data_IF_058726292387
#
_entry.id   IF_058726292387
#
_cell.length_a   1.000
_cell.length_b   1.000
_cell.length_c   1.000
_cell.angle_alpha   90.00
_cell.angle_beta   90.00
_cell.angle_gamma   90.00
#
_symmetry.space_group_name_H-M   'P 1'
#
loop_
_entity.id
_entity.type
_entity.pdbx_description
1 polymer ?
#
# COMPACT_ATOMS: atom_id res chain seq x y z
N UNK A 1 -10.52 -38.77 15.86
CA UNK A 1 -10.43 -37.72 17.18
C UNK A 1 -10.12 -36.09 17.20
N UNK A 2 -10.75 -35.67 16.98
CA UNK A 2 -10.12 -33.63 16.99
C UNK A 2 -8.92 -33.91 17.84
N UNK A 3 -7.48 -33.38 17.35
CA UNK A 3 -6.07 -33.30 18.10
C UNK A 3 -6.59 -32.16 19.26
N UNK A 4 -5.54 -32.36 19.92
CA UNK A 4 -5.36 -31.30 21.29
C UNK A 4 -4.83 -30.05 20.83
N UNK A 5 -5.32 -28.88 21.94
CA UNK A 5 -4.52 -27.75 21.15
C UNK A 5 -3.34 -27.85 21.56
N UNK A 6 -2.57 -28.12 21.94
CA UNK A 6 -1.05 -28.61 21.65
C UNK A 6 -0.38 -29.20 20.50
N UNK A 7 -1.40 -30.08 19.86
CA UNK A 7 -0.81 -30.84 18.60
C UNK A 7 -1.26 -29.76 17.69
N UNK A 8 -2.19 -28.78 17.68
CA UNK A 8 -2.36 -27.98 16.93
C UNK A 8 -1.54 -26.92 16.86
N UNK A 9 -1.05 -26.83 17.93
CA UNK A 9 -0.01 -25.70 18.31
C UNK A 9 0.87 -25.77 17.24
N UNK A 10 1.62 -27.42 17.69
CA UNK A 10 3.05 -28.05 17.38
C UNK A 10 3.23 -27.61 15.68
N UNK A 11 1.69 -28.79 15.44
CA UNK A 11 1.12 -28.43 13.70
C UNK A 11 1.44 -27.13 13.13
N UNK A 12 1.16 -25.96 13.89
CA UNK A 12 1.50 -24.69 13.35
C UNK A 12 2.47 -24.60 13.02
N UNK A 13 3.66 -24.51 14.04
CA UNK A 13 5.03 -24.09 14.05
C UNK A 13 5.68 -24.97 13.51
N UNK A 14 5.69 -26.20 13.36
CA UNK A 14 6.67 -27.87 13.18
C UNK A 14 6.37 -27.27 11.05
N UNK A 15 5.15 -26.82 10.90
CA UNK A 15 5.06 -26.79 9.11
C UNK A 15 4.67 -25.66 8.41
N UNK A 16 5.23 -23.89 8.89
CA UNK A 16 5.85 -23.08 8.95
C UNK A 16 6.19 -23.22 7.56
N UNK A 17 7.54 -23.69 7.31
CA UNK A 17 7.59 -24.06 6.20
C UNK A 17 7.00 -23.98 4.90
N UNK A 18 6.27 -25.46 4.86
CA UNK A 18 5.78 -26.45 4.08
C UNK A 18 4.09 -25.46 3.96
N UNK A 19 3.62 -24.59 5.07
CA UNK A 19 2.68 -23.76 4.59
C UNK A 19 2.92 -22.44 3.79
N UNK A 20 4.48 -22.17 3.85
CA UNK A 20 4.88 -21.46 2.99
C UNK A 20 5.08 -21.43 1.71
N UNK A 21 5.38 -23.02 1.51
CA UNK A 21 5.96 -23.36 -0.07
C UNK A 21 4.24 -23.45 -0.55
N UNK A 22 3.07 -24.08 0.26
CA UNK A 22 2.11 -24.52 -0.70
C UNK A 22 1.48 -23.44 -0.68
N UNK A 23 1.31 -22.27 -0.15
CA UNK A 23 1.02 -20.77 -0.28
C UNK A 23 1.46 -20.17 -1.42
N UNK A 24 2.57 -20.09 -1.54
CA UNK A 24 3.68 -20.18 -2.93
C UNK A 24 2.91 -20.48 -4.15
N UNK A 25 3.00 -21.86 -4.07
CA UNK A 25 2.74 -22.76 -5.56
C UNK A 25 0.68 -22.71 -5.59
N UNK A 26 0.07 -21.93 -4.36
CA UNK A 26 -1.15 -21.75 -4.98
C UNK A 26 -1.36 -20.60 -5.50
N UNK A 27 -0.43 -19.80 -5.05
CA UNK A 27 -0.55 -17.92 -6.02
C UNK A 27 -0.19 -18.52 -7.46
N UNK A 28 0.79 -19.25 -8.14
CA UNK A 28 0.95 -19.21 -9.19
C UNK A 28 -0.08 -20.04 -9.73
N UNK A 29 -1.04 -20.83 -8.92
CA UNK A 29 -2.09 -21.80 -9.85
C UNK A 29 -3.42 -21.14 -9.94
N UNK A 30 -3.34 -20.02 -9.28
CA UNK A 30 -4.57 -19.08 -9.19
C UNK A 30 -4.35 -18.22 -10.35
N UNK A 31 -3.16 -17.47 -10.51
CA UNK A 31 -3.23 -16.68 -11.50
C UNK A 31 -3.98 -16.42 -13.00
N UNK A 32 -3.64 -17.91 -13.13
CA UNK A 32 -4.43 -17.76 -14.77
C UNK A 32 -5.86 -18.07 -14.32
N UNK A 33 -6.35 -18.46 -13.21
CA UNK A 33 -7.61 -18.31 -13.11
C UNK A 33 -8.05 -16.47 -12.83
N UNK A 34 -7.72 -16.16 -11.90
CA UNK A 34 -7.70 -14.05 -12.10
C UNK A 34 -7.64 -13.83 -13.28
N UNK A 35 -6.73 -14.02 -14.02
CA UNK A 35 -6.68 -13.25 -15.36
C UNK A 35 -7.82 -13.53 -16.28
N UNK A 36 -8.87 -15.02 -16.38
CA UNK A 36 -9.73 -15.17 -16.96
C UNK A 36 -10.65 -14.64 -16.60
N UNK A 37 -10.64 -14.42 -15.45
CA UNK A 37 -12.10 -13.76 -14.38
C UNK A 37 -11.70 -12.10 -14.61
N UNK A 38 -10.53 -11.28 -14.28
CA UNK A 38 -10.48 -9.71 -15.05
C UNK A 38 -9.04 -9.47 -15.54
N UNK A 39 -8.45 -9.92 -16.46
CA UNK A 39 -7.14 -9.67 -16.68
C UNK A 39 -6.82 -7.73 -16.24
N UNK A 40 -7.52 -7.08 -16.53
CA UNK A 40 -7.15 -5.81 -15.86
C UNK A 40 -7.13 -5.73 -14.90
N UNK A 41 -8.18 -6.12 -13.14
CA UNK A 41 -7.76 -6.47 -11.77
C UNK A 41 -6.66 -7.48 -11.70
N UNK A 42 -6.22 -8.76 -12.48
CA UNK A 42 -5.62 -9.61 -11.69
C UNK A 42 -4.41 -8.92 -12.34
N UNK A 43 -4.19 -7.94 -13.48
CA UNK A 43 -2.71 -6.72 -13.53
C UNK A 43 -2.28 -6.16 -12.59
N UNK A 44 -3.13 -5.93 -11.60
CA UNK A 44 -3.13 -5.08 -10.71
C UNK A 44 -2.05 -5.53 -9.41
N UNK A 45 -1.20 -5.19 -9.15
CA UNK A 45 -0.31 -5.40 -7.70
C UNK A 45 -0.83 -4.11 -6.63
N UNK A 46 -1.23 -4.59 -5.33
CA UNK A 46 -1.72 -3.58 -4.55
C UNK A 46 -0.98 -3.86 -3.07
N UNK A 47 -0.30 -3.06 -2.69
CA UNK A 47 0.61 -2.97 -1.23
C UNK A 47 0.31 -2.47 -0.36
N UNK A 48 -0.25 -2.87 0.65
CA UNK A 48 -0.10 -2.37 2.07
C UNK A 48 0.21 -3.21 3.05
N UNK A 49 0.27 -2.71 4.32
CA UNK A 49 0.91 -3.04 6.06
C UNK A 49 0.36 -3.45 6.66
N UNK A 50 0.57 -4.26 7.60
CA UNK A 50 -0.85 -4.38 8.66
C UNK A 50 -0.08 -5.00 9.59
N UNK A 51 -0.14 -4.60 11.51
CA UNK A 51 -0.04 -4.89 12.25
C UNK A 51 -0.83 -6.00 13.07
N UNK A 52 -0.17 -7.50 13.19
CA UNK A 52 -0.92 -8.13 13.95
C UNK A 52 -0.96 -8.43 15.30
N UNK A 53 -1.99 -7.47 16.47
CA UNK A 53 -2.06 -7.71 17.69
C UNK A 53 -1.67 -8.59 18.57
N UNK A 54 -0.51 -8.34 19.31
CA UNK A 54 0.11 -9.80 20.01
C UNK A 54 -0.30 -9.90 21.49
N UNK A 55 -0.41 -11.26 22.16
CA UNK A 55 -1.09 -11.26 23.71
C UNK A 55 0.03 -10.93 24.70
N UNK A 56 0.23 -9.58 24.59
CA UNK A 56 1.20 -8.78 25.48
C UNK A 56 0.54 -8.04 26.70
N UNK A 57 1.47 -7.62 27.74
CA UNK A 57 0.80 -6.75 28.91
C UNK A 57 0.70 -5.68 28.08
N UNK A 58 1.25 -4.66 27.38
CA UNK A 58 1.17 -3.74 26.61
C UNK A 58 0.27 -3.44 25.80
N UNK A 59 -0.28 -4.38 25.95
CA UNK A 59 -1.67 -4.06 24.77
C UNK A 59 -2.98 -4.32 25.47
N UNK A 60 -2.76 -4.06 26.94
CA UNK A 60 -4.13 -3.98 28.02
C UNK A 60 -4.06 -2.42 28.15
N UNK A 61 -5.07 -2.10 28.29
CA UNK A 61 -5.54 -0.93 28.41
C UNK A 61 -5.21 -0.44 30.21
N UNK A 62 -5.22 -1.39 30.82
CA UNK A 62 -4.33 -1.35 32.33
C UNK A 62 -2.77 -0.82 32.42
N UNK A 63 -2.30 -1.24 31.29
CA UNK A 63 -0.51 -0.93 31.10
C UNK A 63 -0.59 0.43 30.53
N UNK A 64 -1.44 1.39 29.84
CA UNK A 64 -1.38 2.62 29.47
C UNK A 64 -2.22 3.53 30.34
N UNK A 65 -2.80 2.85 31.22
CA UNK A 65 -3.67 3.69 32.27
C UNK A 65 -2.73 3.85 33.42
N UNK A 66 -1.78 2.78 33.59
CA UNK A 66 -0.46 2.60 35.09
C UNK A 66 0.35 4.14 34.34
N UNK A 67 1.10 3.93 33.26
CA UNK A 67 1.35 5.06 32.40
C UNK A 67 0.99 6.54 33.18
N UNK A 68 -0.36 6.73 32.77
CA UNK A 68 -0.84 8.03 32.12
C UNK A 68 -1.05 8.32 33.90
N UNK A 69 -1.88 7.50 34.91
CA UNK A 69 -1.67 7.81 36.25
C UNK A 69 -0.58 8.33 36.93
N UNK A 70 0.86 7.87 36.74
CA UNK A 70 2.20 8.12 37.01
C UNK A 70 2.53 9.37 36.44
N UNK A 71 2.03 9.79 34.73
CA UNK A 71 2.40 11.18 34.86
C UNK A 71 1.93 12.06 35.27
N UNK A 72 0.47 11.94 35.46
CA UNK A 72 -0.78 12.76 35.93
C UNK A 72 -0.55 13.05 37.50
N UNK A 73 0.60 12.51 38.23
CA UNK A 73 0.68 12.32 39.25
C UNK A 73 1.74 13.73 39.83
N UNK A 74 2.98 13.44 38.55
CA UNK A 74 3.88 14.31 38.22
C UNK A 74 3.69 15.86 37.41
N UNK A 75 2.85 15.63 37.16
CA UNK A 75 2.14 16.86 35.83
C UNK A 75 0.98 17.06 35.71
N UNK A 76 0.53 17.91 37.24
CA UNK A 76 -1.32 17.81 38.01
C UNK A 76 -1.48 19.48 37.45
N UNK A 77 -0.67 20.31 37.24
CA UNK A 77 -0.75 21.63 36.65
C UNK A 77 -1.33 21.70 34.49
N UNK A 78 -0.93 20.52 34.32
CA UNK A 78 -0.78 20.31 32.52
C UNK A 78 -2.18 19.68 32.30
N UNK A 79 -2.66 20.27 31.07
CA UNK A 79 -3.61 19.31 30.79
C UNK A 79 -3.68 18.10 30.15
N UNK A 80 -5.05 17.44 30.06
CA UNK A 80 -5.07 16.32 29.83
C UNK A 80 -4.19 15.37 28.44
N UNK A 81 -4.73 16.43 27.27
CA UNK A 81 -3.68 16.25 26.16
C UNK A 81 -2.17 16.09 26.31
N UNK A 82 -1.16 17.21 27.31
CA UNK A 82 -0.80 17.31 27.96
C UNK A 82 0.01 16.10 28.26
N UNK A 83 -0.77 15.53 29.46
CA UNK A 83 -0.47 14.23 29.72
C UNK A 83 -0.85 13.21 28.97
N UNK A 84 -1.50 12.67 28.29
CA UNK A 84 -1.42 11.44 26.89
C UNK A 84 0.06 11.45 26.39
N UNK A 85 0.38 12.91 25.62
CA UNK A 85 1.53 12.93 24.80
C UNK A 85 2.42 12.65 25.59
N UNK A 86 2.71 12.71 27.04
CA UNK A 86 4.05 12.41 27.46
C UNK A 86 4.04 10.78 28.21
N UNK A 87 2.53 10.33 28.37
CA UNK A 87 2.39 8.96 28.56
C UNK A 87 2.44 8.20 27.26
N UNK A 88 1.87 8.29 26.13
CA UNK A 88 2.99 7.99 25.19
C UNK A 88 4.01 8.08 24.48
N UNK A 89 4.59 9.12 24.50
CA UNK A 89 6.28 8.63 24.79
C UNK A 89 7.10 8.54 25.45
N UNK A 90 6.37 7.69 26.86
CA UNK A 90 6.82 6.75 28.13
C UNK A 90 6.58 5.33 27.71
N UNK A 91 5.81 4.82 26.80
CA UNK A 91 5.44 3.53 26.35
C UNK A 91 6.60 3.00 25.55
N UNK A 92 7.25 1.62 26.28
CA UNK A 92 8.22 0.88 25.54
C UNK A 92 8.14 0.94 23.90
N UNK A 93 9.26 1.07 23.33
CA UNK A 93 9.15 0.93 21.55
C UNK A 93 9.20 -0.43 21.51
N UNK A 94 9.38 -1.36 22.23
CA UNK A 94 9.12 -2.76 21.68
C UNK A 94 8.34 -3.45 23.06
N UNK A 95 8.07 -5.14 22.63
CA UNK A 95 7.56 -5.76 23.89
C UNK A 95 8.88 -5.52 25.06
N UNK A 96 8.24 -5.64 26.34
CA UNK A 96 9.22 -6.17 27.27
C UNK A 96 9.60 -8.22 27.02
N UNK A 97 8.76 -8.80 26.13
CA UNK A 97 8.96 -10.09 26.24
C UNK A 97 9.80 -10.59 25.09
N UNK A 98 9.65 -9.93 23.73
CA UNK A 98 10.04 -9.83 22.79
C UNK A 98 10.68 -8.50 22.24
N UNK A 99 11.59 -8.18 21.57
CA UNK A 99 11.96 -7.22 20.97
C UNK A 99 11.35 -6.79 19.43
N UNK A 100 10.83 -8.04 18.79
CA UNK A 100 10.36 -7.96 17.72
C UNK A 100 8.48 -7.61 17.65
N UNK A 101 7.85 -7.99 18.62
CA UNK A 101 6.73 -7.44 18.83
C UNK A 101 7.26 -5.76 19.32
N UNK A 102 6.78 -4.79 18.26
CA UNK A 102 6.81 -3.23 18.57
C UNK A 102 5.83 -2.98 18.57
N UNK A 103 5.78 -1.50 19.38
CA UNK A 103 4.87 -0.36 19.03
C UNK A 103 4.96 0.11 18.02
N UNK A 104 3.32 0.04 17.81
CA UNK A 104 2.78 0.62 16.44
C UNK A 104 1.49 1.56 16.45
N UNK A 105 1.26 2.34 15.57
CA UNK A 105 0.34 3.11 15.86
C UNK A 105 -0.96 2.81 15.10
N UNK A 106 -1.84 2.43 15.19
CA UNK A 106 -3.28 1.49 14.41
C UNK A 106 -4.81 1.63 14.95
N UNK A 107 -5.62 2.18 14.04
CA UNK A 107 -7.11 2.60 14.58
C UNK A 107 -6.74 3.61 15.51
N UNK A 108 -6.22 4.50 15.58
CA UNK A 108 -6.19 5.23 16.25
C UNK A 108 -5.60 5.39 18.03
N UNK A 109 -5.17 4.22 18.32
CA UNK A 109 -4.13 3.92 19.66
C UNK A 109 -2.96 3.30 19.28
N UNK A 110 -2.43 3.02 20.17
CA UNK A 110 -1.18 2.68 20.26
C UNK A 110 -1.35 0.86 20.49
N UNK A 111 -0.73 -0.12 20.04
CA UNK A 111 -0.39 -1.19 19.29
C UNK A 111 1.23 -2.15 19.84
N UNK A 112 1.29 -3.14 19.85
CA UNK A 112 2.25 -3.52 20.29
C UNK A 112 1.96 -5.27 19.05
N UNK A 113 2.27 -5.42 18.50
CA UNK A 113 2.18 -6.20 16.96
C UNK A 113 3.11 -6.62 16.55
N UNK A 114 3.39 -7.84 15.73
CA UNK A 114 4.38 -8.04 14.43
C UNK A 114 3.83 -7.63 13.45
N UNK A 115 4.30 -6.96 12.25
CA UNK A 115 4.41 -6.72 11.12
C UNK A 115 4.37 -6.99 10.42
N UNK A 116 3.46 -7.28 9.47
CA UNK A 116 3.23 -7.70 7.36
C UNK A 116 3.03 -7.12 7.09
N UNK A 117 3.77 -7.10 5.51
CA UNK A 117 3.66 -6.89 4.22
C UNK A 117 2.60 -7.86 3.34
N UNK A 118 1.44 -6.88 2.99
CA UNK A 118 0.22 -8.19 2.23
C UNK A 118 0.20 -7.23 0.86
N UNK A 119 0.20 -8.13 -0.25
CA UNK A 119 0.34 -8.36 -1.87
C UNK A 119 -1.32 -8.78 -1.92
N UNK A 120 -1.92 -8.15 -2.61
CA UNK A 120 -3.47 -8.43 -3.53
C UNK A 120 -3.06 -8.18 -4.84
N UNK A 121 -4.29 -8.76 -5.79
CA UNK A 121 -4.29 -8.34 -6.95
C UNK A 121 -5.47 -7.11 -6.69
N UNK A 122 -6.00 -6.73 -7.91
CA UNK A 122 -7.49 -5.93 -7.98
C UNK A 122 -8.69 -6.30 -7.86
N UNK A 123 -8.41 -7.98 -8.27
CA UNK A 123 -9.62 -8.74 -7.51
C UNK A 123 -9.60 -9.07 -5.61
N UNK A 124 -8.60 -8.59 -5.58
CA UNK A 124 -8.54 -9.11 -3.88
C UNK A 124 -7.90 -10.39 -3.19
N UNK A 125 -7.57 -10.95 -4.27
CA UNK A 125 -7.24 -12.55 -4.22
C UNK A 125 -5.49 -11.68 -3.31
N UNK A 126 -5.39 -12.44 -2.46
CA UNK A 126 -3.81 -12.57 -2.17
C UNK A 126 -2.94 -13.11 -2.88
N UNK A 127 -1.53 -12.31 -3.38
CA UNK A 127 -0.23 -12.94 -4.04
C UNK A 127 0.87 -12.97 -3.05
N UNK A 128 1.03 -12.13 -1.76
CA UNK A 128 2.10 -12.67 -0.67
C UNK A 128 1.63 -12.18 0.30
N UNK A 129 2.45 -12.80 1.60
CA UNK A 129 2.35 -12.26 3.10
C UNK A 129 3.77 -12.79 3.42
N UNK A 130 4.07 -11.30 3.51
CA UNK A 130 5.79 -11.09 3.99
C UNK A 130 5.25 -10.75 5.55
N UNK A 131 6.71 -11.31 6.56
CA UNK A 131 6.42 -11.20 8.00
C UNK A 131 7.82 -10.35 7.83
N UNK A 132 7.91 -9.10 8.05
CA UNK A 132 9.02 -8.54 8.35
C UNK A 132 9.80 -8.65 10.23
N UNK A 133 10.17 -10.24 10.02
CA UNK A 133 10.89 -10.79 11.45
C UNK A 133 12.14 -9.97 11.16
N UNK A 134 13.10 -10.94 12.12
CA UNK A 134 14.51 -11.14 12.31
C UNK A 134 15.19 -11.57 10.37
N UNK A 135 14.45 -12.54 10.23
CA UNK A 135 15.29 -13.38 9.09
C UNK A 135 15.10 -12.21 7.74
N UNK A 136 13.47 -11.72 7.52
CA UNK A 136 13.18 -10.72 6.07
C UNK A 136 14.25 -9.03 6.74
N UNK A 137 14.71 -9.27 7.67
CA UNK A 137 15.64 -7.56 7.96
C UNK A 137 17.03 -8.39 7.31
N UNK A 138 17.72 -9.09 7.95
CA UNK A 138 19.02 -9.44 7.55
C UNK A 138 18.97 -10.14 6.30
N UNK A 139 18.11 -10.86 5.60
CA UNK A 139 18.36 -11.06 4.20
C UNK A 139 17.62 -9.09 3.31
N UNK A 140 17.42 -8.21 3.91
CA UNK A 140 17.23 -7.33 3.55
C UNK A 140 17.36 -5.99 4.31
N UNK A 141 19.10 -5.96 4.40
CA UNK A 141 19.89 -4.88 5.63
C UNK A 141 19.57 -3.43 5.43
N UNK A 142 19.20 -3.22 4.01
CA UNK A 142 18.67 -1.74 3.80
C UNK A 142 17.54 -1.28 4.54
N UNK A 143 16.76 -2.19 5.40
CA UNK A 143 15.33 -2.09 6.50
C UNK A 143 16.42 -1.47 8.14
N UNK A 144 17.63 -2.26 8.09
CA UNK A 144 17.97 -1.53 9.53
C UNK A 144 18.36 -0.10 9.68
N UNK A 145 18.49 0.58 8.72
CA UNK A 145 18.85 1.85 8.93
C UNK A 145 17.67 2.69 9.45
N UNK A 146 17.39 2.51 10.97
CA UNK A 146 15.71 2.90 11.11
C UNK A 146 16.55 4.57 11.71
N UNK A 147 15.88 5.44 11.25
CA UNK A 147 16.12 6.66 11.22
C UNK A 147 15.20 6.97 12.29
N UNK A 148 15.13 7.51 13.42
CA UNK A 148 13.99 7.94 14.55
C UNK A 148 13.38 9.14 14.37
N UNK A 149 12.07 8.58 13.81
CA UNK A 149 11.41 10.44 13.97
C UNK A 149 10.43 9.99 14.95
N UNK A 150 10.49 11.41 15.66
CA UNK A 150 10.00 11.52 17.07
C UNK A 150 8.45 11.63 16.43
N UNK A 151 7.59 11.45 15.59
CA UNK A 151 6.21 11.29 14.93
C UNK A 151 5.82 10.02 14.57
N UNK A 152 4.74 9.25 15.66
CA UNK A 152 4.52 7.94 15.10
C UNK A 152 4.00 7.48 13.48
N UNK A 153 3.27 8.87 13.28
CA UNK A 153 2.92 8.63 11.91
C UNK A 153 3.70 8.80 10.79
N UNK A 154 5.20 9.96 11.04
CA UNK A 154 6.27 9.47 10.44
C UNK A 154 6.73 8.47 10.18
N UNK A 155 7.23 7.61 11.91
CA UNK A 155 8.03 6.58 11.76
C UNK A 155 7.10 5.32 10.56
N UNK A 156 6.19 5.02 11.18
CA UNK A 156 4.90 4.11 10.47
C UNK A 156 5.36 4.47 8.95
N UNK A 157 4.65 5.92 8.21
CA UNK A 157 5.59 6.04 6.76
C UNK A 157 6.34 5.87 6.37
N UNK A 158 7.83 6.16 7.35
CA UNK A 158 9.39 6.04 6.84
C UNK A 158 9.40 4.28 6.56
N UNK A 159 9.06 3.40 7.49
CA UNK A 159 9.07 2.06 7.51
C UNK A 159 7.95 1.36 6.53
N UNK A 160 7.23 1.92 6.28
CA UNK A 160 6.14 1.68 4.94
C UNK A 160 7.07 1.28 3.64
N UNK A 161 7.41 2.90 3.65
CA UNK A 161 8.08 3.20 2.50
C UNK A 161 9.56 2.37 2.05
N UNK A 162 10.50 2.16 3.25
CA UNK A 162 11.12 0.90 3.12
C UNK A 162 11.23 -0.33 2.95
N UNK A 163 10.13 -0.99 3.74
CA UNK A 163 9.53 -2.33 3.14
C UNK A 163 9.09 -2.73 1.83
N UNK A 164 9.07 -1.34 0.64
CA UNK A 164 8.42 -1.78 -0.58
C UNK A 164 8.72 -2.10 -1.21
N UNK A 165 10.24 -2.12 -1.41
CA UNK A 165 11.11 -2.71 -2.54
C UNK A 165 11.46 -3.89 -1.83
N UNK A 166 12.27 -4.40 -0.76
CA UNK A 166 12.29 -5.81 -0.40
C UNK A 166 10.95 -6.77 -0.75
N UNK A 167 9.96 -6.40 -0.38
CA UNK A 167 8.52 -7.12 -0.61
C UNK A 167 8.23 -7.30 -2.30
N UNK A 168 8.53 -6.14 -3.11
CA UNK A 168 8.09 -6.18 -4.51
C UNK A 168 9.29 -7.53 -5.31
N UNK A 169 10.35 -7.01 -4.77
CA UNK A 169 11.45 -7.75 -5.20
C UNK A 169 11.37 -8.64 -5.61
N UNK A 170 11.14 -9.46 -3.87
CA UNK A 170 10.96 -11.27 -3.61
C UNK A 170 9.65 -11.80 -4.03
N UNK A 171 8.47 -10.95 -4.34
CA UNK A 171 7.29 -11.52 -4.85
C UNK A 171 7.88 -11.71 -6.59
N UNK A 172 8.48 -11.12 -7.21
CA UNK A 172 8.46 -11.02 -8.08
C UNK A 172 9.37 -12.07 -9.05
N UNK A 173 10.91 -11.79 -7.89
CA UNK A 173 12.07 -13.08 -7.65
C UNK A 173 10.94 -14.24 -7.85
N UNK A 174 9.95 -14.52 -6.89
CA UNK A 174 9.66 -16.23 -6.40
C UNK A 174 8.41 -16.33 -7.11
N UNK A 175 7.90 -15.25 -7.88
CA UNK A 175 6.75 -15.43 -8.85
C UNK A 175 7.02 -15.50 -10.27
N UNK A 176 7.93 -15.40 -11.51
CA UNK A 176 8.44 -14.73 -12.46
C UNK A 176 7.25 -15.06 -13.49
N UNK A 177 6.07 -15.65 -13.42
CA UNK A 177 5.13 -15.83 -14.38
C UNK A 177 4.43 -15.04 -14.16
N UNK A 178 4.09 -14.22 -13.03
CA UNK A 178 3.24 -12.83 -12.74
C UNK A 178 3.89 -11.99 -12.79
N UNK A 179 2.93 -10.84 -14.14
CA UNK A 179 3.69 -10.14 -14.27
C UNK A 179 2.75 -8.83 -14.64
N UNK A 180 2.81 -8.44 -13.54
CA UNK A 180 1.88 -6.94 -12.80
C UNK A 180 2.50 -5.84 -13.74
N UNK A 181 1.21 -5.02 -13.92
CA UNK A 181 1.50 -4.16 -15.16
C UNK A 181 0.76 -2.65 -14.20
N UNK A 182 0.30 -2.67 -13.47
CA UNK A 182 -0.26 -1.46 -12.46
C UNK A 182 -0.22 -1.52 -11.32
N UNK A 183 0.99 -1.05 -10.38
CA UNK A 183 0.90 -0.93 -8.83
C UNK A 183 -0.35 -0.31 -8.44
N UNK A 184 -0.55 -0.32 -7.48
CA UNK A 184 -1.24 0.84 -6.42
C UNK A 184 -0.76 1.14 -4.83
N UNK A 185 -0.17 1.84 -4.42
CA UNK A 185 -0.16 1.79 -2.98
C UNK A 185 -0.70 3.28 -2.05
N UNK A 186 -0.65 3.55 -0.93
CA UNK A 186 -0.77 4.77 -0.33
C UNK A 186 -0.09 5.76 -0.73
N UNK A 187 -0.18 6.85 0.35
CA UNK A 187 0.73 8.27 -0.23
C UNK A 187 2.41 8.13 0.60
N UNK A 188 2.06 6.54 1.19
CA UNK A 188 3.54 7.14 2.38
C UNK A 188 4.76 6.34 1.53
N UNK A 189 4.01 5.88 -0.14
CA UNK A 189 5.14 5.36 -0.73
C UNK A 189 5.85 6.39 -2.12
N UNK A 190 5.29 7.49 -1.32
CA UNK A 190 5.56 8.59 -2.39
C UNK A 190 7.26 9.27 -2.27
N UNK A 191 7.82 8.68 -2.88
CA UNK A 191 9.06 9.39 -2.72
C UNK A 191 9.77 9.11 -3.95
N UNK A 192 10.69 9.82 -4.50
CA UNK A 192 11.37 9.94 -5.79
C UNK A 192 12.01 8.95 -6.20
N UNK A 193 12.95 7.76 -5.06
CA UNK A 193 13.32 6.92 -5.54
C UNK A 193 12.44 5.24 -5.78
N UNK A 194 10.91 5.41 -4.97
CA UNK A 194 10.06 4.40 -5.41
C UNK A 194 9.94 4.67 -6.99
N UNK A 195 9.80 5.56 -7.41
CA UNK A 195 8.81 5.39 -9.06
C UNK A 195 9.95 4.81 -10.06
N UNK A 196 11.27 5.48 -10.25
CA UNK A 196 12.45 4.71 -10.62
C UNK A 196 12.36 3.08 -10.61
N UNK A 197 12.32 2.94 -9.11
CA UNK A 197 12.45 1.17 -9.02
C UNK A 197 10.91 0.64 -9.63
N UNK A 198 9.98 1.07 -9.27
CA UNK A 198 8.29 0.35 -9.49
C UNK A 198 8.86 0.43 -11.65
N UNK A 199 9.09 1.42 -12.07
CA UNK A 199 8.56 1.94 -13.43
C UNK A 199 9.87 1.35 -14.46
N UNK A 200 10.80 1.10 -13.51
CA UNK A 200 12.18 1.18 -14.77
C UNK A 200 13.14 -0.49 -14.05
N UNK A 201 12.70 -0.39 -13.05
CA UNK A 201 13.45 -2.16 -12.27
C UNK A 201 12.85 -3.12 -12.71
N UNK A 202 11.08 -2.87 -12.06
CA UNK A 202 9.93 -3.96 -11.65
C UNK A 202 8.96 -3.91 -13.09
N UNK A 203 9.18 -3.01 -14.22
CA UNK A 203 8.47 -2.85 -15.38
C UNK A 203 7.22 -2.82 -15.08
N UNK A 204 6.69 -2.03 -14.14
CA UNK A 204 5.14 -1.63 -13.74
C UNK A 204 5.10 -0.50 -15.21
N UNK A 205 4.01 -0.44 -15.58
CA UNK A 205 3.19 0.47 -16.86
C UNK A 205 2.82 1.60 -16.00
N UNK A 206 2.09 1.67 -15.17
CA UNK A 206 1.78 2.62 -14.23
C UNK A 206 1.76 1.92 -12.69
N UNK A 207 2.49 3.52 -11.98
CA UNK A 207 2.30 3.46 -10.43
C UNK A 207 0.79 4.52 -9.86
N UNK A 208 -0.07 4.07 -9.34
CA UNK A 208 -0.86 5.18 -8.71
C UNK A 208 -0.69 5.11 -7.02
N UNK A 209 0.22 6.05 -6.68
CA UNK A 209 0.43 6.47 -5.54
C UNK A 209 0.19 7.92 -5.14
N UNK A 210 -0.46 8.30 -4.17
CA UNK A 210 -1.18 9.14 -3.72
C UNK A 210 0.18 10.59 -3.33
N UNK A 211 0.12 11.51 -3.98
CA UNK A 211 0.91 12.42 -3.60
C UNK A 211 1.18 12.61 -1.55
N UNK A 212 2.06 12.80 -1.15
CA UNK A 212 2.30 13.45 0.46
C UNK A 212 1.11 14.40 0.55
N UNK A 213 0.78 15.02 1.45
CA UNK A 213 0.52 16.29 1.83
C UNK A 213 1.73 17.20 2.19
N UNK A 214 2.61 16.71 2.66
CA UNK A 214 3.78 17.91 3.31
C UNK A 214 5.15 17.18 2.52
N UNK A 215 5.03 17.62 0.52
CA UNK A 215 6.50 18.00 0.37
C UNK A 215 7.28 18.35 0.70
N UNK A 216 8.85 17.74 0.27
CA UNK A 216 9.70 17.96 0.89
C UNK A 216 10.06 19.36 0.55
N UNK A 217 11.24 20.24 0.99
CA UNK A 217 11.85 21.11 0.08
C UNK A 217 12.62 21.02 -1.33
N UNK A 218 13.13 19.86 -0.96
CA UNK A 218 13.94 19.16 -2.26
C UNK A 218 13.43 18.49 -3.48
N UNK A 219 11.90 18.88 -3.49
CA UNK A 219 10.87 18.73 -4.32
C UNK A 219 10.75 20.02 -5.58
N UNK A 220 11.67 19.59 -6.66
CA UNK A 220 12.12 20.60 -7.62
C UNK A 220 10.88 21.39 -7.74
N UNK A 221 10.52 22.66 -7.49
CA UNK A 221 9.33 23.03 -8.26
C UNK A 221 9.91 23.48 -9.44
N UNK A 222 9.61 23.39 -10.50
CA UNK A 222 9.40 24.55 -11.90
C UNK A 222 8.38 25.18 -11.75
N UNK A 223 8.47 26.64 -11.86
CA UNK A 223 7.39 27.44 -11.54
C UNK A 223 6.32 27.31 -12.58
N UNK A 224 6.48 26.72 -13.59
CA UNK A 224 5.97 26.35 -14.65
C UNK A 224 4.45 25.17 -14.57
N UNK A 225 4.85 24.55 -13.65
CA UNK A 225 4.23 23.40 -12.88
C UNK A 225 3.68 23.41 -11.82
N UNK A 226 2.40 23.49 -11.02
CA UNK A 226 1.69 22.97 -9.80
C UNK A 226 1.65 21.84 -9.02
N UNK A 227 2.00 21.63 -7.79
CA UNK A 227 1.95 20.64 -7.10
C UNK A 227 2.07 19.40 -7.17
N UNK A 228 0.66 19.21 -8.74
CA UNK A 228 0.92 18.05 -8.96
C UNK A 228 1.34 17.44 -10.39
N UNK A 229 2.43 18.69 -10.70
CA UNK A 229 2.83 18.16 -11.64
C UNK A 229 2.04 18.47 -13.05
N UNK A 230 1.25 19.48 -13.06
CA UNK A 230 0.28 20.27 -14.21
C UNK A 230 0.60 21.32 -14.82
N UNK A 231 0.77 21.79 -16.11
CA UNK A 231 1.77 23.29 -16.45
C UNK A 231 0.87 24.04 -15.97
N UNK A 232 1.04 25.55 -15.86
CA UNK A 232 0.16 26.11 -15.26
C UNK A 232 0.71 27.38 -16.18
N UNK A 233 -0.41 28.38 -16.12
CA UNK A 233 -0.32 29.39 -17.25
C UNK A 233 0.98 30.60 -16.93
N UNK A 234 1.33 30.81 -17.82
CA UNK A 234 2.65 31.82 -17.60
C UNK A 234 2.25 33.06 -17.32
N UNK A 235 0.85 33.42 -17.67
CA UNK A 235 0.21 35.29 -17.27
C UNK A 235 -0.71 34.50 -16.05
N UNK A 236 -0.72 33.37 -15.59
CA UNK A 236 -1.60 33.40 -14.45
C UNK A 236 -1.45 32.04 -13.49
N UNK A 237 -0.21 32.02 -12.46
CA UNK A 237 -0.13 30.64 -12.05
C UNK A 237 -1.26 29.74 -10.97
N UNK A 238 -2.48 30.28 -11.00
CA UNK A 238 -3.67 29.83 -10.39
C UNK A 238 -4.40 29.15 -11.58
N UNK A 239 -4.17 28.76 -12.74
CA UNK A 239 -4.84 28.05 -13.79
C UNK A 239 -3.90 27.34 -14.30
N UNK A 240 -4.39 26.05 -13.72
CA UNK A 240 -3.24 24.83 -14.40
C UNK A 240 -3.70 24.31 -16.29
N UNK A 241 -3.61 24.05 -16.99
CA UNK A 241 -3.82 23.74 -18.14
C UNK A 241 -4.75 22.30 -17.94
N UNK A 242 -5.26 22.27 -18.88
CA UNK A 242 -5.90 20.75 -19.15
C UNK A 242 -5.52 19.88 -19.92
N UNK A 243 -5.87 18.59 -19.56
CA UNK A 243 -5.17 17.54 -20.59
C UNK A 243 -5.80 17.12 -21.37
N UNK A 244 -5.21 17.07 -22.37
CA UNK A 244 -6.04 16.86 -23.85
C UNK A 244 -5.68 15.42 -24.66
N UNK A 245 -4.67 14.80 -24.08
CA UNK A 245 -4.46 13.33 -24.37
C UNK A 245 -2.87 13.08 -24.34
N UNK A 246 -2.86 11.95 -24.81
CA UNK A 246 -1.34 11.24 -25.23
C UNK A 246 -0.79 11.54 -26.74
N UNK A 247 0.24 11.92 -26.87
CA UNK A 247 0.91 11.88 -28.13
C UNK A 247 2.34 10.75 -28.24
N UNK A 248 1.92 9.55 -28.86
CA UNK A 248 2.56 8.96 -28.92
C UNK A 248 3.71 9.15 -30.30
N UNK A 249 4.71 8.97 -30.38
CA UNK A 249 5.83 9.25 -31.31
C UNK A 249 6.66 8.28 -31.08
N UNK A 250 6.68 7.35 -32.05
CA UNK A 250 7.59 6.33 -32.35
C UNK A 250 8.90 6.38 -31.53
N UNK A 251 9.37 7.25 -31.06
CA UNK A 251 10.66 7.53 -30.26
C UNK A 251 10.36 7.96 -28.90
N UNK A 252 9.23 8.67 -28.55
CA UNK A 252 8.62 9.15 -27.47
C UNK A 252 7.11 9.36 -26.94
N UNK A 253 6.91 9.32 -25.59
CA UNK A 253 5.53 9.30 -25.04
C UNK A 253 5.50 10.93 -24.45
N UNK A 254 4.81 11.97 -25.58
CA UNK A 254 3.98 13.04 -24.53
C UNK A 254 3.02 13.26 -24.41
N UNK A 255 2.93 13.80 -22.61
CA UNK A 255 1.51 14.63 -21.96
C UNK A 255 1.32 15.91 -23.17
N UNK A 256 0.04 15.68 -23.74
CA UNK A 256 -0.34 17.27 -24.44
C UNK A 256 -1.84 17.74 -23.40
N UNK A 257 -0.89 18.88 -23.00
CA UNK A 257 -2.16 19.94 -22.13
C UNK A 257 -2.41 21.15 -22.91
N UNK A 258 -3.11 21.78 -22.86
CA UNK A 258 -4.15 23.03 -23.23
C UNK A 258 -4.45 23.92 -22.47
N UNK A 259 -4.60 25.29 -23.17
CA UNK A 259 -5.31 26.31 -22.08
C UNK A 259 -6.10 25.95 -21.44
N UNK A 260 -6.16 26.78 -20.07
CA UNK A 260 -7.75 26.44 -19.33
C UNK A 260 -8.62 27.11 -20.07
N UNK A 261 -8.52 28.18 -20.86
CA UNK A 261 -9.47 28.79 -21.61
C UNK A 261 -10.16 27.79 -22.99
N UNK A 262 -9.46 26.84 -22.90
CA UNK A 262 -10.15 26.20 -24.48
C UNK A 262 -11.20 25.72 -23.70
N UNK A 263 -12.58 25.76 -24.79
CA UNK A 263 -13.76 24.32 -24.70
C UNK A 263 -13.13 24.10 -26.44
N UNK A 264 -14.89 23.06 -26.25
CA UNK A 264 -14.97 22.36 -27.43
C UNK A 264 -16.13 22.53 -28.32
N UNK A 265 -15.90 23.21 -29.69
CA UNK A 265 -17.32 23.23 -30.39
C UNK A 265 -17.04 22.27 -31.26
N UNK A 266 -18.13 21.29 -30.59
CA UNK A 266 -18.01 20.09 -31.36
C UNK A 266 -16.67 19.22 -31.48
N UNK A 267 -15.96 19.18 -32.76
CA UNK A 267 -14.29 18.42 -32.76
C UNK A 267 -13.37 19.70 -32.71
N UNK A 268 -13.77 20.66 -32.65
CA UNK A 268 -12.70 21.71 -32.69
C UNK A 268 -12.50 22.60 -31.88
N UNK A 269 -11.45 22.55 -30.97
CA UNK A 269 -10.91 23.04 -29.78
C UNK A 269 -10.82 25.03 -30.22
N UNK A 270 -11.55 25.94 -29.40
CA UNK A 270 -11.58 27.38 -29.15
C UNK A 270 -10.87 27.52 -28.25
N UNK A 271 -9.91 28.61 -27.91
CA UNK A 271 -9.40 29.48 -27.10
C UNK A 271 -10.48 30.75 -27.03
N UNK A 272 -10.68 30.52 -25.65
CA UNK A 272 -11.48 32.47 -24.94
C UNK A 272 -10.75 33.10 -24.28
N UNK A 273 -9.11 32.64 -24.27
CA UNK A 273 -7.93 33.66 -23.21
C UNK A 273 -7.98 35.27 -23.79
N UNK A 274 -8.63 36.05 -22.72
CA UNK A 274 -8.74 37.55 -23.07
C UNK A 274 -6.76 38.01 -23.17
N UNK A 275 -6.15 36.90 -22.65
CA UNK A 275 -4.98 37.49 -22.77
C UNK A 275 -3.84 36.14 -23.41
N UNK A 276 -4.34 36.21 -25.08
CA UNK A 276 -3.50 34.96 -25.52
C UNK A 276 -2.01 35.15 -25.46
N UNK A 277 -1.56 34.07 -24.94
CA UNK A 277 0.14 33.67 -25.05
C UNK A 277 0.65 33.56 -26.76
N UNK A 278 -0.97 32.88 -27.61
CA UNK A 278 -0.05 32.26 -28.65
C UNK A 278 -1.49 32.93 -29.73
N UNK A 279 -1.19 32.84 -30.76
CA UNK A 279 -2.53 33.03 -31.97
C UNK A 279 -2.90 31.85 -32.29
N UNK A 280 -2.30 30.36 -31.78
CA UNK A 280 -2.98 29.42 -31.73
C UNK A 280 -4.56 29.69 -31.84
N UNK A 281 -5.60 28.44 -32.24
CA UNK A 281 -7.00 28.88 -32.01
C UNK A 281 -7.49 27.75 -31.16
N UNK A 282 -6.33 26.92 -30.88
CA UNK A 282 -6.78 26.00 -29.67
C UNK A 282 -6.28 26.49 -28.11
N UNK A 283 -5.47 27.90 -28.46
CA UNK A 283 -4.51 28.34 -27.00
C UNK A 283 -3.39 27.68 -27.35
N UNK A 284 -2.41 28.17 -25.82
CA UNK A 284 -1.04 27.42 -25.99
C UNK A 284 -1.34 25.98 -25.67
N UNK A 285 -0.70 24.96 -26.26
CA UNK A 285 -0.23 23.56 -26.24
C UNK A 285 1.33 23.87 -24.88
N UNK A 286 1.12 22.92 -24.67
CA UNK A 286 2.14 22.53 -23.81
C UNK A 286 2.50 20.75 -23.65
N UNK A 287 3.71 20.61 -24.10
CA UNK A 287 4.14 19.02 -24.24
C UNK A 287 4.82 18.45 -23.42
N UNK A 288 4.47 17.41 -22.36
CA UNK A 288 5.49 17.18 -21.61
C UNK A 288 5.95 15.60 -21.53
N UNK A 289 6.91 15.22 -21.88
CA UNK A 289 8.16 13.75 -21.79
C UNK A 289 7.22 13.49 -20.63
N UNK A 290 6.67 12.03 -20.89
CA UNK A 290 6.35 11.15 -19.76
C UNK A 290 7.11 10.78 -18.98
N UNK A 291 8.91 10.97 -19.13
CA UNK A 291 9.63 10.43 -18.15
C UNK A 291 10.76 12.02 -17.67
N UNK A 292 9.88 13.02 -17.97
CA UNK A 292 10.62 14.20 -17.12
C UNK A 292 10.50 14.03 -15.82
N UNK A 293 9.33 13.70 -15.09
CA UNK A 293 9.65 13.36 -13.70
C UNK A 293 8.69 11.93 -13.51
N UNK A 294 8.88 11.08 -13.14
CA UNK A 294 8.16 9.67 -12.79
C UNK A 294 7.36 9.73 -11.59
N UNK A 295 7.67 11.02 -10.71
CA UNK A 295 6.78 10.92 -9.45
C UNK A 295 5.59 11.43 -10.08
N UNK A 296 5.37 13.23 -10.84
CA UNK A 296 4.86 13.32 -10.83
C UNK A 296 3.78 12.97 -12.46
N UNK A 297 4.72 11.93 -13.49
CA UNK A 297 3.95 11.46 -14.02
C UNK A 297 4.15 9.98 -14.19
N UNK A 298 3.89 8.96 -13.16
CA UNK A 298 4.10 7.36 -13.34
C UNK A 298 3.34 6.72 -14.31
N UNK A 299 3.58 6.49 -15.84
CA UNK A 299 3.01 6.31 -16.21
C UNK A 299 1.61 6.52 -16.79
N UNK A 300 0.85 7.66 -15.88
CA UNK A 300 -0.42 8.31 -16.18
C UNK A 300 -0.38 9.55 -15.39
N UNK A 301 -1.88 10.28 -16.09
CA UNK A 301 -2.12 11.76 -15.34
C UNK A 301 -2.77 11.41 -14.29
N UNK A 302 -1.98 12.52 -12.91
CA UNK A 302 -2.51 12.27 -11.79
C UNK A 302 -4.33 13.32 -12.06
N UNK A 303 -4.90 13.79 -10.85
CA UNK A 303 -6.14 14.21 -10.68
C UNK A 303 -7.06 14.00 -11.96
N UNK A 304 -7.00 12.79 -12.61
CA UNK A 304 -7.91 12.65 -13.82
C UNK A 304 -9.41 11.41 -13.17
N UNK A 305 -10.00 11.83 -13.69
CA UNK A 305 -11.51 10.45 -13.61
C UNK A 305 -11.28 9.46 -13.61
N UNK A 306 -10.47 9.05 -14.47
CA UNK A 306 -9.43 7.82 -15.20
C UNK A 306 -8.24 7.45 -14.02
N UNK A 307 -7.60 8.24 -13.21
CA UNK A 307 -6.80 8.27 -12.35
C UNK A 307 -7.91 7.73 -10.68
N UNK A 308 -8.68 8.82 -10.40
CA UNK A 308 -9.59 8.33 -9.47
C UNK A 308 -10.67 6.57 -9.41
N UNK A 309 -10.95 6.31 -10.75
CA UNK A 309 -11.40 5.44 -11.22
C UNK A 309 -11.02 4.41 -11.11
N UNK A 310 -9.24 3.92 -11.16
CA UNK A 310 -8.34 2.86 -10.83
C UNK A 310 -8.12 2.60 -9.67
N UNK A 311 -7.50 3.67 -9.20
CA UNK A 311 -7.35 4.56 -7.96
C UNK A 311 -7.91 3.72 -6.67
N UNK A 312 -9.48 3.81 -6.56
CA UNK A 312 -10.33 3.23 -5.91
C UNK A 312 -10.22 1.48 -5.40
N UNK A 313 -9.34 0.97 -6.84
CA UNK A 313 -9.10 -0.35 -6.63
C UNK A 313 -8.34 -1.09 -5.23
N UNK A 314 -7.63 0.64 -5.21
CA UNK A 314 -6.90 -0.01 -3.86
C UNK A 314 -7.49 -0.59 -2.48
N UNK A 315 -8.63 0.01 -1.97
CA UNK A 315 -9.68 -0.31 -1.08
C UNK A 315 -9.94 -1.63 -0.96
N UNK A 316 -9.68 -2.71 -1.79
CA UNK A 316 -9.26 -4.10 -1.93
C UNK A 316 -8.79 -4.97 -1.02
N UNK A 317 -7.64 -3.73 -0.90
CA UNK A 317 -5.99 -4.99 -0.04
C UNK A 317 -6.92 -4.37 1.49
N UNK A 318 -7.17 -3.25 1.90
CA UNK A 318 -7.55 -2.93 3.12
C UNK A 318 -9.57 -4.01 3.63
N UNK A 319 -10.09 -4.33 2.67
CA UNK A 319 -11.19 -5.28 3.06
C UNK A 319 -10.22 -6.67 3.04
N UNK A 320 -9.26 -7.49 2.24
CA UNK A 320 -9.11 -8.04 2.38
C UNK A 320 -8.19 -8.30 3.60
N UNK A 321 -7.13 -7.36 4.14
CA UNK A 321 -6.45 -7.39 5.39
C UNK A 321 -7.49 -7.61 6.58
N UNK A 322 -9.03 -6.84 6.17
CA UNK A 322 -9.79 -6.88 7.54
C UNK A 322 -10.37 -8.58 7.06
N UNK A 323 -10.57 -8.88 5.99
CA UNK A 323 -11.22 -10.63 6.01
C UNK A 323 -10.34 -11.31 6.86
N UNK A 324 -8.82 -11.29 6.73
CA UNK A 324 -7.95 -12.18 7.51
C UNK A 324 -8.05 -11.83 9.39
N UNK A 325 -7.96 -10.93 9.24
CA UNK A 325 -8.22 -10.25 10.69
C UNK A 325 -9.49 -10.81 11.90
N UNK A 326 -10.49 -10.60 10.59
CA UNK A 326 -11.92 -11.01 11.43
C UNK A 326 -12.58 -11.96 11.18
N UNK A 327 -13.11 -12.15 9.69
CA UNK A 327 -13.46 -13.83 9.53
C UNK A 327 -12.98 -14.89 9.32
N UNK A 328 -11.38 -14.30 9.62
CA UNK A 328 -10.71 -15.86 9.20
C UNK A 328 -9.74 -15.87 10.92
N UNK A 329 -10.18 -15.26 11.64
CA UNK A 329 -9.69 -15.14 13.00
C UNK A 329 -8.17 -14.73 13.47
N UNK A 330 -7.43 -13.99 12.49
CA UNK A 330 -6.19 -13.48 12.59
C UNK A 330 -5.36 -12.25 13.08
N UNK A 331 -7.02 -11.90 13.69
CA UNK A 331 -6.70 -9.88 14.45
C UNK A 331 -6.15 -9.92 15.88
N UNK A 332 -6.56 -11.06 16.18
CA UNK A 332 -7.00 -11.02 17.92
C UNK A 332 -5.98 -12.41 18.40
N UNK A 333 -4.73 -12.80 18.13
CA UNK A 333 -4.23 -14.04 18.35
C UNK A 333 -4.00 -14.13 20.18
N UNK A 334 -4.42 -15.46 20.65
CA UNK A 334 -4.42 -15.39 21.67
C UNK A 334 -2.62 -15.78 21.98
N UNK A 335 -1.84 -15.92 21.13
CA UNK A 335 -0.30 -16.32 21.44
C UNK A 335 0.55 -14.73 21.25
N UNK A 336 1.73 -15.31 22.04
CA UNK A 336 3.01 -14.10 20.99
C UNK A 336 3.92 -14.56 20.60
N UNK A 337 3.54 -15.80 20.21
CA UNK A 337 4.34 -16.52 18.72
C UNK A 337 4.58 -16.52 17.77
N UNK A 338 5.53 -16.03 17.04
CA UNK A 338 5.67 -15.76 15.84
C UNK A 338 5.34 -16.82 14.69
N UNK A 339 5.77 -17.43 14.91
CA UNK A 339 5.71 -19.17 14.32
C UNK A 339 4.18 -19.38 14.07
N UNK A 340 3.83 -19.54 15.39
CA UNK A 340 1.95 -19.42 15.17
C UNK A 340 1.35 -18.65 14.51
N UNK A 341 1.55 -17.19 14.81
CA UNK A 341 0.88 -16.02 14.23
C UNK A 341 1.30 -16.30 12.64
N UNK A 342 2.67 -16.45 12.46
CA UNK A 342 2.70 -16.32 10.46
C UNK A 342 1.66 -17.71 10.05
N UNK A 343 1.81 -18.70 10.62
CA UNK A 343 0.97 -20.16 10.62
C UNK A 343 -0.25 -19.82 10.09
N UNK A 344 -1.08 -19.26 11.11
CA UNK A 344 -2.51 -18.53 11.32
C UNK A 344 -2.79 -17.66 9.48
N UNK A 345 -1.56 -16.82 9.69
CA UNK A 345 -2.23 -15.88 8.13
C UNK A 345 -1.45 -16.49 6.98
N UNK A 346 -0.80 -17.53 6.83
CA UNK A 346 -0.58 -18.55 5.54
C UNK A 346 -1.91 -19.21 5.30
N UNK A 347 -2.12 -20.20 6.67
CA UNK A 347 -3.81 -21.04 6.06
C UNK A 347 -5.10 -19.50 5.85
N UNK A 348 -4.84 -18.51 6.19
CA UNK A 348 -5.89 -17.91 6.07
C UNK A 348 -5.66 -17.22 4.78
N UNK A 349 -4.67 -17.34 4.11
CA UNK A 349 -3.87 -16.91 2.58
C UNK A 349 -4.49 -18.22 1.90
N UNK A 350 -3.81 -19.61 2.10
CA UNK A 350 -4.10 -20.99 1.26
C UNK A 350 -5.62 -20.90 1.26
N UNK A 351 -6.41 -20.72 2.37
CA UNK A 351 -8.06 -20.92 2.46
C UNK A 351 -8.32 -19.98 1.63
N UNK A 352 -8.03 -18.59 1.11
CA UNK A 352 -8.64 -17.26 0.16
C UNK A 352 -8.37 -18.03 -1.00
N UNK A 353 -6.89 -18.77 -1.55
CA UNK A 353 -6.35 -19.42 -2.61
C UNK A 353 -7.26 -20.18 -3.19
N UNK A 354 -7.44 -21.36 -2.47
CA UNK A 354 -8.36 -23.01 -2.59
C UNK A 354 -9.89 -21.97 -2.98
N UNK A 355 -10.34 -21.55 -2.12
CA UNK A 355 -11.62 -20.43 -2.47
C UNK A 355 -11.66 -19.92 -3.91
N UNK A 356 -11.13 -19.60 -4.45
CA UNK A 356 -10.95 -19.08 -6.02
C UNK A 356 -10.78 -20.54 -6.83
N UNK A 357 -9.89 -21.90 -6.82
CA UNK A 357 -9.90 -22.90 -7.49
C UNK A 357 -11.43 -23.31 -7.26
N UNK A 358 -12.24 -23.28 -6.11
CA UNK A 358 -13.27 -23.97 -6.07
C UNK A 358 -14.53 -23.15 -7.10
N UNK A 359 -14.08 -21.87 -6.96
CA UNK A 359 -15.46 -21.10 -7.52
C UNK A 359 -15.26 -20.98 -8.83
N UNK A 360 -13.76 -20.90 -9.63
CA UNK A 360 -13.34 -21.78 -11.13
C UNK A 360 -14.17 -22.88 -11.54
N UNK A 361 -14.00 -24.25 -10.35
CA UNK A 361 -14.35 -25.38 -10.88
C UNK A 361 -16.09 -25.16 -10.70
N UNK A 362 -16.03 -24.46 -10.15
CA UNK A 362 -17.87 -24.53 -10.01
C UNK A 362 -18.20 -23.50 -10.84
N UNK A 363 -17.11 -22.78 -11.77
CA UNK A 363 -18.26 -21.59 -12.20
C UNK A 363 -19.15 -20.52 -11.86
N UNK A 364 -18.84 -20.49 -10.66
CA UNK A 364 -19.33 -19.33 -9.54
C UNK A 364 -17.93 -18.28 -9.45
N UNK A 365 -18.00 -16.99 -10.24
CA UNK A 365 -16.98 -15.98 -9.68
C UNK A 365 -17.58 -14.63 -8.59
N UNK A 366 -18.92 -15.13 -8.47
CA UNK A 366 -19.20 -14.33 -7.61
C UNK A 366 -18.41 -14.45 -5.91
N UNK A 367 -18.42 -16.11 -5.70
CA UNK A 367 -17.86 -16.57 -4.70
C UNK A 367 -15.90 -16.79 -4.18
N UNK A 368 -15.35 -16.10 -5.29
CA UNK A 368 -13.74 -15.98 -5.11
C UNK A 368 -12.74 -15.51 -3.89
N UNK A 369 -14.02 -14.60 -2.91
CA UNK A 369 -13.70 -13.70 -1.69
C UNK A 369 -14.39 -14.55 -0.59
N UNK A 370 -15.43 -15.73 -1.02
CA UNK A 370 -16.44 -15.57 -0.09
C UNK A 370 -16.62 -17.38 0.05
N UNK A 371 -15.87 -17.84 1.58
CA UNK A 371 -15.98 -19.27 2.28
C UNK A 371 -16.90 -19.18 2.70
N UNK A 372 -17.87 -18.71 3.23
CA UNK A 372 -19.01 -18.89 3.88
C UNK A 372 -20.14 -19.71 2.83
N UNK A 373 -20.42 -19.65 1.64
CA UNK A 373 -21.40 -19.78 0.95
C UNK A 373 -20.99 -21.58 0.50
N UNK A 374 -19.47 -21.76 0.46
CA UNK A 374 -19.05 -22.74 0.26
C UNK A 374 -18.54 -24.18 1.07
N UNK A 375 -19.23 -23.83 2.35
CA UNK A 375 -19.02 -24.55 3.89
C UNK A 375 -20.47 -25.22 4.04
N UNK A 376 -21.76 -24.33 3.00
CA UNK A 376 -23.13 -24.85 3.94
C UNK A 376 -23.88 -25.85 2.84
#
# INVERSE_FOLDING_TARGET
SVPDDAQFTRFKQDFVPQLEEMFHELVDLTEPICERIDKNLASMLIYDTTGIETYVAENNDKFLNKIIRQVKASNKDKSNDHIHNIAYSRMPKVSSVNDEIRRMYANGKFCYAYKFGILTNGLGIVRDITCFDRKFKVENPELELEVMEDDPENEKTVDDSKSLKPVISNFLALHPKIKPEVFLGDAAFDTYKIYPFLLKECHFKKAFIPLRKSPKSEDIADPAFNESGWPVCPRDATKAFKFKGINYDKTRTRLKFICPDTHYKGKNPVCYCQNPCTPSREGRTVNVPINRDLRMYPGTVRDTDSWSSVYKNRAVIERTINHFKEPMGCGNPKTRNLATIKSDMLLAGITQLITVILADKMNDYELIRSLKPLIA
#
